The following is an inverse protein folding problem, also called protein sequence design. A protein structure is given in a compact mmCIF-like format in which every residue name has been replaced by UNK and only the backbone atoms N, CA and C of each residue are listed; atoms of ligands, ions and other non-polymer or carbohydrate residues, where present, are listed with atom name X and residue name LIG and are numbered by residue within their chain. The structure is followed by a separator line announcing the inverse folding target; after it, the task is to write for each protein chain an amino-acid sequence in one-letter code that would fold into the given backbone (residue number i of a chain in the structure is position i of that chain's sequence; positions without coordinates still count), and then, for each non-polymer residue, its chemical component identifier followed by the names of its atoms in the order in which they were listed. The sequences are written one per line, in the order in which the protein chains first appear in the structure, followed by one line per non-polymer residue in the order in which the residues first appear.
data_IF_654653986070
#
_entry.id   IF_654653986070
#
_cell.length_a   1.000
_cell.length_b   1.000
_cell.length_c   1.000
_cell.angle_alpha   90.00
_cell.angle_beta   90.00
_cell.angle_gamma   90.00
#
_symmetry.space_group_name_H-M   'P 1'
#
loop_
_entity.id
_entity.type
_entity.pdbx_description
1 polymer ?
#
# COMPACT_ATOMS: atom_id res chain seq x y z
N UNK A 1 5.21 -4.69 -7.67
CA UNK A 1 5.94 -5.44 -7.20
C UNK A 1 5.66 -6.18 -5.91
N UNK A 2 6.42 -7.79 -5.54
CA UNK A 2 5.88 -8.43 -4.15
C UNK A 2 7.45 -8.24 -3.42
N UNK A 3 7.12 -8.10 -2.26
CA UNK A 3 8.44 -8.34 -1.07
C UNK A 3 7.81 -9.46 -0.39
N UNK A 4 9.02 -10.25 0.06
CA UNK A 4 8.71 -11.46 0.16
C UNK A 4 9.49 -11.20 2.08
N UNK A 5 9.10 -10.78 3.31
CA UNK A 5 9.47 -10.14 4.17
C UNK A 5 9.50 -11.31 5.24
N UNK A 6 8.46 -12.41 4.65
CA UNK A 6 9.12 -14.32 5.65
C UNK A 6 10.35 -14.41 5.27
N UNK A 7 10.51 -14.58 3.98
CA UNK A 7 11.92 -15.41 3.03
C UNK A 7 12.96 -14.53 4.14
N UNK A 8 12.84 -13.08 3.80
CA UNK A 8 14.13 -11.78 4.16
C UNK A 8 14.15 -12.42 5.70
N UNK A 9 13.52 -12.40 6.78
CA UNK A 9 14.01 -12.44 7.57
C UNK A 9 14.26 -14.11 8.07
N UNK A 10 13.70 -15.20 7.15
CA UNK A 10 14.34 -16.72 7.31
C UNK A 10 15.72 -16.39 7.22
N UNK A 11 16.13 -15.34 6.46
CA UNK A 11 17.54 -15.57 6.28
C UNK A 11 18.48 -14.81 7.32
N UNK A 12 17.67 -14.37 8.14
CA UNK A 12 18.59 -13.72 8.94
C UNK A 12 18.41 -14.97 10.39
N UNK A 13 17.95 -15.98 10.63
CA UNK A 13 17.59 -16.69 11.19
C UNK A 13 16.69 -16.55 12.11
N UNK A 14 15.39 -15.55 11.71
CA UNK A 14 14.29 -15.12 12.09
C UNK A 14 12.88 -15.68 11.69
N UNK A 15 11.98 -16.93 12.53
CA UNK A 15 11.23 -17.30 11.98
C UNK A 15 9.80 -16.58 12.29
N UNK A 16 9.29 -15.75 11.20
CA UNK A 16 7.63 -15.64 11.27
C UNK A 16 6.87 -16.06 10.25
N UNK A 17 5.67 -16.21 10.41
CA UNK A 17 4.30 -16.33 9.87
C UNK A 17 4.16 -15.80 8.33
N UNK A 18 3.23 -16.31 7.30
CA UNK A 18 2.92 -15.66 5.97
C UNK A 18 3.60 -13.86 6.11
N UNK A 19 4.39 -13.02 5.22
CA UNK A 19 4.92 -11.93 5.44
C UNK A 19 4.80 -11.16 4.33
N UNK A 20 4.00 -10.45 3.45
CA UNK A 20 4.64 -10.23 1.99
C UNK A 20 3.78 -8.68 2.30
N UNK A 21 5.16 -8.10 1.19
CA UNK A 21 4.63 -6.69 0.65
C UNK A 21 4.20 -6.57 -0.44
N UNK A 22 3.03 -6.12 -1.21
CA UNK A 22 2.50 -6.43 -2.66
C UNK A 22 2.49 -4.55 -3.18
N UNK A 23 3.38 -3.73 -3.55
CA UNK A 23 3.28 -2.67 -4.29
C UNK A 23 2.54 -2.66 -5.62
N UNK A 24 1.90 -1.93 -6.00
CA UNK A 24 0.73 -1.26 -7.20
C UNK A 24 1.02 -0.27 -7.46
N UNK A 25 0.01 0.03 -8.45
CA UNK A 25 0.04 1.41 -8.98
C UNK A 25 0.04 1.43 -10.48
N UNK A 26 -0.84 2.35 -10.91
CA UNK A 26 -1.28 3.02 -12.08
C UNK A 26 -0.18 3.61 -13.03
N UNK A 27 0.86 3.38 -13.74
CA UNK A 27 1.67 4.15 -14.62
C UNK A 27 0.95 5.08 -15.02
N UNK A 28 0.40 5.37 -15.62
CA UNK A 28 -0.25 6.89 -15.61
C UNK A 28 -0.63 7.60 -15.06
N UNK A 29 -1.40 7.29 -13.92
CA UNK A 29 -0.93 8.01 -12.72
C UNK A 29 -0.11 9.02 -11.89
N UNK A 30 0.87 7.39 -12.00
CA UNK A 30 1.98 8.16 -11.41
C UNK A 30 3.05 9.13 -12.48
N UNK A 31 2.90 8.74 -14.12
CA UNK A 31 3.01 9.18 -14.95
C UNK A 31 2.52 11.20 -14.99
N UNK A 32 1.92 11.55 -14.46
CA UNK A 32 1.23 13.17 -14.54
C UNK A 32 1.31 13.21 -12.99
N UNK A 33 1.38 12.89 -11.89
CA UNK A 33 0.87 13.05 -10.30
C UNK A 33 2.70 13.66 -9.41
N UNK A 34 3.62 12.51 -10.45
CA UNK A 34 4.93 13.10 -9.83
C UNK A 34 5.80 13.91 -10.31
N UNK A 35 5.33 14.37 -11.54
CA UNK A 35 5.80 15.57 -11.88
C UNK A 35 4.98 17.26 -11.66
N UNK A 36 3.95 16.92 -11.04
CA UNK A 36 3.37 18.08 -10.27
C UNK A 36 3.72 17.93 -9.41
N UNK A 37 3.75 16.73 -8.57
CA UNK A 37 3.30 17.10 -6.84
C UNK A 37 5.09 16.07 -6.37
N UNK A 38 5.71 16.11 -6.38
CA UNK A 38 7.29 15.51 -6.64
C UNK A 38 7.29 14.93 -4.95
N UNK A 39 7.03 15.90 -4.14
CA UNK A 39 7.03 15.22 -2.84
C UNK A 39 6.03 13.78 -2.34
N UNK A 40 5.26 13.49 -3.08
CA UNK A 40 4.74 12.29 -3.03
C UNK A 40 5.35 11.27 -3.61
N UNK A 41 6.76 10.90 -4.00
CA UNK A 41 7.60 10.31 -4.73
C UNK A 41 7.40 9.26 -3.40
N UNK A 42 7.45 8.81 -1.94
CA UNK A 42 7.72 7.91 -1.34
C UNK A 42 6.06 7.26 -0.66
N UNK A 43 4.84 7.60 -1.37
CA UNK A 43 3.72 7.22 -1.50
C UNK A 43 3.75 6.05 -2.63
N UNK A 44 4.43 6.57 -4.07
CA UNK A 44 4.47 5.87 -4.95
C UNK A 44 5.28 4.31 -5.11
N UNK A 45 4.91 3.77 -5.49
CA UNK A 45 3.97 3.02 -5.93
C UNK A 45 2.93 2.59 -4.24
N UNK A 46 1.79 2.42 -4.45
CA UNK A 46 1.09 2.14 -3.45
C UNK A 46 1.24 0.83 -2.76
N UNK A 47 0.88 0.66 -1.21
CA UNK A 47 1.24 -0.60 -0.50
C UNK A 47 0.27 -1.42 0.35
N UNK A 48 0.12 -2.38 -0.67
CA UNK A 48 -0.48 -3.85 0.40
C UNK A 48 0.29 -4.38 1.14
N UNK A 49 0.02 -4.33 2.73
CA UNK A 49 0.64 -5.52 3.48
C UNK A 49 -0.27 -7.10 4.16
N UNK A 50 0.22 -8.20 3.22
CA UNK A 50 -0.19 -9.38 3.62
C UNK A 50 0.56 -10.32 4.71
N UNK A 51 -0.11 -10.57 5.80
CA UNK A 51 0.53 -11.04 6.96
C UNK A 51 -0.67 -11.86 7.92
N UNK A 52 0.08 -12.95 8.42
CA UNK A 52 -0.44 -13.99 9.31
C UNK A 52 -0.19 -13.67 10.70
N UNK A 53 -1.36 -13.37 11.30
CA UNK A 53 -1.78 -13.30 12.69
C UNK A 53 -0.90 -14.48 13.14
N UNK A 54 -1.18 -14.01 15.19
CA UNK A 54 -0.59 -15.70 15.57
C UNK A 54 -1.72 -16.40 15.90
N UNK A 55 -3.02 -16.12 15.96
CA UNK A 55 -4.07 -16.63 15.73
C UNK A 55 -4.44 -17.50 14.35
N UNK A 56 -3.53 -17.49 13.29
CA UNK A 56 -3.79 -18.06 12.26
C UNK A 56 -4.25 -17.13 11.11
N UNK A 57 -5.00 -16.39 11.29
CA UNK A 57 -5.54 -15.25 10.38
C UNK A 57 -4.74 -14.69 9.73
N UNK A 58 -5.17 -14.70 8.20
CA UNK A 58 -4.38 -13.61 7.13
C UNK A 58 -5.10 -12.30 7.58
N UNK A 59 -4.39 -11.25 7.75
CA UNK A 59 -4.69 -9.71 7.74
C UNK A 59 -4.32 -9.25 6.15
N UNK A 60 -4.92 -7.87 5.75
CA UNK A 60 -4.67 -6.90 4.82
C UNK A 60 -4.51 -6.10 5.19
N UNK A 61 -3.57 -5.08 5.48
CA UNK A 61 -3.09 -3.87 6.08
C UNK A 61 -2.53 -3.35 4.90
N UNK A 62 -2.63 -1.92 5.32
CA UNK A 62 -2.95 -0.24 3.95
C UNK A 62 -3.40 0.81 4.39
N UNK A 63 -2.46 1.77 4.35
CA UNK A 63 -2.82 2.87 4.71
C UNK A 63 -4.04 3.51 3.69
N UNK A 64 -4.73 4.49 4.26
CA UNK A 64 -5.90 5.36 3.52
C UNK A 64 -5.32 6.30 2.86
N UNK A 65 -4.91 5.85 1.30
CA UNK A 65 -4.48 7.16 0.69
C UNK A 65 -4.83 8.87 0.49
N UNK A 66 -6.80 8.62 1.32
CA UNK A 66 -7.05 10.18 1.60
C UNK A 66 -6.05 10.50 3.14
N UNK A 67 -5.84 9.74 3.88
CA UNK A 67 -5.35 10.38 5.15
C UNK A 67 -3.90 10.49 4.80
N UNK A 68 -3.14 9.80 4.08
CA UNK A 68 -1.86 10.14 3.78
C UNK A 68 -1.44 11.38 2.81
N UNK A 69 -2.24 11.40 1.81
CA UNK A 69 -1.87 12.74 0.82
C UNK A 69 -2.69 14.04 1.82
N UNK A 70 -3.69 13.95 2.44
CA UNK A 70 -4.00 15.12 3.30
C UNK A 70 -3.02 15.66 4.41
N UNK A 71 -2.02 14.88 4.19
CA UNK A 71 -0.93 15.23 5.55
C UNK A 71 0.11 16.02 4.37
N UNK A 72 0.33 16.26 3.09
CA UNK A 72 1.12 17.18 2.36
C UNK A 72 0.09 18.81 2.31
N UNK A 73 -1.01 19.16 2.70
CA UNK A 73 -1.48 20.28 3.01
C UNK A 73 -2.27 20.30 1.54
N UNK A 74 -2.07 19.80 0.71
CA UNK A 74 -2.69 20.10 -1.01
C UNK A 74 -3.89 19.84 -1.01
N UNK A 75 -4.99 20.76 -1.35
CA UNK A 75 -6.37 19.84 -2.08
C UNK A 75 -6.37 19.35 -2.74
N UNK A 76 -5.81 19.32 -3.76
CA UNK A 76 -5.52 18.44 -4.92
C UNK A 76 -4.67 16.68 -4.74
N UNK A 77 -3.96 17.01 -4.00
CA UNK A 77 -3.76 15.40 -3.47
C UNK A 77 -5.06 15.04 -2.38
N UNK A 78 -5.13 15.89 -1.69
CA UNK A 78 -6.64 15.39 -0.85
C UNK A 78 -7.47 14.53 -1.51
N UNK A 79 -7.85 15.67 -3.15
CA UNK A 79 -8.81 14.78 -3.98
C UNK A 79 -8.34 13.40 -4.92
N UNK A 80 -7.11 12.96 -4.60
CA UNK A 80 -6.45 12.05 -5.30
C UNK A 80 -6.68 11.01 -4.52
N UNK A 81 -6.15 11.51 -3.26
CA UNK A 81 -6.57 10.33 -2.06
C UNK A 81 -7.80 9.96 -2.00
N UNK A 82 -8.40 10.57 -2.18
CA UNK A 82 -10.21 10.45 -1.77
C UNK A 82 -10.50 9.40 -2.80
N UNK A 83 -9.67 9.63 -4.27
CA UNK A 83 -10.31 8.90 -5.54
C UNK A 83 -9.52 7.77 -5.15
N UNK A 84 -8.42 7.28 -4.79
CA UNK A 84 -7.68 6.25 -4.55
C UNK A 84 -8.35 4.89 -3.57
N UNK A 85 -8.33 5.84 -2.24
CA UNK A 85 -9.44 4.82 -0.96
C UNK A 85 -10.24 3.99 -1.78
N UNK A 86 -11.63 4.68 -2.84
CA UNK A 86 -12.13 3.80 -3.22
C UNK A 86 -11.73 2.40 -3.87
N UNK A 87 -10.64 2.83 -4.69
CA UNK A 87 -10.00 1.62 -5.47
C UNK A 87 -9.59 0.76 -4.27
N UNK A 88 -8.86 1.14 -3.06
CA UNK A 88 -8.70 0.23 -1.90
C UNK A 88 -9.61 -0.81 -1.22
N UNK A 89 -10.98 -0.09 -1.17
CA UNK A 89 -11.46 -0.82 -0.85
C UNK A 89 -12.52 -1.72 -1.60
N UNK A 90 -12.14 -1.66 -2.91
CA UNK A 90 -12.52 -2.87 -4.14
C UNK A 90 -11.58 -3.53 -4.04
N UNK A 91 -10.49 -3.33 -3.78
CA UNK A 91 -8.83 -4.27 -4.32
C UNK A 91 -9.41 -5.30 -2.84
N UNK A 92 -9.71 -4.65 -1.72
CA UNK A 92 -9.04 -5.50 -0.29
C UNK A 92 -10.72 -6.19 0.09
N UNK A 93 -12.00 -5.47 -0.74
CA UNK A 93 -13.06 -5.99 -0.46
C UNK A 93 -13.35 -7.51 -0.88
N UNK A 94 -12.25 -7.21 -2.61
CA UNK A 94 -12.81 -8.72 -3.33
C UNK A 94 -11.55 -9.55 -2.92
N UNK A 95 -10.87 -8.74 -2.09
CA UNK A 95 -9.46 -9.96 -1.40
C UNK A 95 -9.53 -10.86 -0.11
N UNK A 96 -10.69 -10.50 0.23
CA UNK A 96 -11.43 -10.51 1.85
C UNK A 96 -12.75 -11.39 1.70
N UNK A 97 -13.02 -11.65 0.72
CA UNK A 97 -14.30 -12.41 0.66
C UNK A 97 -14.39 -13.90 0.36
#
# INVERSE_FOLDING_TARGET
TRVDHQNMLRMVGANVRGAVTIEFGKPDMMRSSLPAHPEIGLEMPMRIYVWERADGRTVVSYHRPAAVFAAYGNPELTAMGNMMDGMFEQIVGDATR
#
